data_IF_255194466266
#
_entry.id   IF_255194466266
#
_cell.length_a   1.000
_cell.length_b   1.000
_cell.length_c   1.000
_cell.angle_alpha   90.00
_cell.angle_beta   90.00
_cell.angle_gamma   90.00
#
_symmetry.space_group_name_H-M   'P 1'
#
loop_
_entity.id
_entity.type
_entity.pdbx_description
1 polymer ?
#
# COMPACT_ATOMS: atom_id res chain seq x y z
N UNK A 1 33.13 -14.42 -58.79
CA UNK A 1 32.93 -15.85 -58.72
C UNK A 1 33.47 -15.82 -57.18
N UNK A 2 33.07 -16.04 -56.05
CA UNK A 2 33.29 -17.11 -55.15
C UNK A 2 32.14 -17.02 -54.06
N UNK A 3 31.93 -17.74 -53.32
CA UNK A 3 30.89 -18.26 -52.49
C UNK A 3 31.52 -18.43 -51.44
N UNK A 4 30.49 -18.17 -50.01
CA UNK A 4 31.04 -19.77 -48.96
C UNK A 4 31.47 -18.55 -47.61
N UNK A 5 31.22 -18.93 -46.71
CA UNK A 5 30.19 -19.41 -45.53
C UNK A 5 30.21 -18.88 -44.16
N UNK A 6 28.86 -18.70 -43.58
CA UNK A 6 28.33 -18.91 -41.93
C UNK A 6 29.63 -19.22 -41.21
N UNK A 7 29.25 -17.99 -40.52
CA UNK A 7 29.82 -17.51 -38.80
C UNK A 7 28.84 -16.91 -37.34
N UNK A 8 27.87 -17.95 -37.44
CA UNK A 8 26.88 -17.88 -36.58
C UNK A 8 27.83 -17.35 -34.92
N UNK A 9 27.53 -16.63 -34.77
CA UNK A 9 28.68 -15.79 -34.01
C UNK A 9 26.78 -15.19 -32.28
N UNK A 10 26.50 -16.75 -31.98
CA UNK A 10 25.82 -16.34 -30.92
C UNK A 10 26.68 -15.95 -29.63
N UNK A 11 26.42 -14.52 -29.38
CA UNK A 11 26.31 -14.17 -28.06
C UNK A 11 25.11 -14.20 -27.05
N UNK A 12 25.25 -15.53 -26.22
CA UNK A 12 24.09 -15.32 -25.31
C UNK A 12 24.86 -14.41 -24.28
N UNK A 13 24.18 -13.03 -24.26
CA UNK A 13 24.56 -12.21 -23.28
C UNK A 13 23.45 -12.65 -21.95
N UNK A 14 23.51 -13.04 -21.19
CA UNK A 14 22.80 -13.63 -20.04
C UNK A 14 23.03 -12.35 -19.16
N UNK A 15 22.26 -11.45 -19.39
CA UNK A 15 21.92 -10.34 -18.72
C UNK A 15 21.50 -11.18 -17.00
N UNK A 16 22.45 -11.07 -16.51
CA UNK A 16 21.83 -11.29 -14.56
C UNK A 16 21.20 -10.25 -14.35
N UNK A 17 19.60 -10.37 -14.70
CA UNK A 17 18.50 -9.69 -14.10
C UNK A 17 18.99 -10.10 -12.29
N UNK A 18 19.67 -8.99 -11.96
CA UNK A 18 19.70 -8.54 -10.72
C UNK A 18 18.28 -8.51 -10.30
N UNK A 19 17.54 -9.61 -9.85
CA UNK A 19 16.36 -9.56 -9.15
C UNK A 19 16.50 -8.77 -8.00
N UNK A 20 16.32 -7.43 -7.76
CA UNK A 20 16.54 -6.59 -6.99
C UNK A 20 15.29 -6.71 -6.03
N UNK A 21 15.88 -7.18 -4.61
CA UNK A 21 14.55 -6.93 -4.04
C UNK A 21 13.96 -5.51 -3.54
N UNK A 22 13.52 -5.32 -4.20
CA UNK A 22 12.31 -4.26 -4.34
C UNK A 22 11.61 -4.41 -3.09
N UNK A 23 11.74 -3.85 -2.19
CA UNK A 23 10.63 -3.56 -1.02
C UNK A 23 9.43 -3.50 -1.88
N UNK A 24 7.96 -4.65 -1.69
CA UNK A 24 7.40 -4.72 -2.00
C UNK A 24 6.30 -4.06 -1.56
N UNK A 25 5.63 -3.05 -1.67
CA UNK A 25 4.79 -2.09 -0.48
C UNK A 25 3.78 -2.83 -0.86
N UNK A 26 3.74 -3.91 0.75
CA UNK A 26 2.34 -5.10 0.58
C UNK A 26 1.30 -4.10 0.83
N UNK A 27 -0.11 -4.70 1.20
CA UNK A 27 -0.84 -4.24 1.34
C UNK A 27 -1.88 -4.75 2.83
N UNK A 28 -1.01 -3.65 3.56
CA UNK A 28 -0.91 -3.83 4.52
C UNK A 28 -1.43 -2.50 5.45
N UNK A 29 -2.56 -1.92 4.37
CA UNK A 29 -3.23 -1.19 5.20
C UNK A 29 -4.46 -0.71 4.20
N UNK A 30 -4.95 -0.12 4.83
CA UNK A 30 -6.86 0.05 4.30
C UNK A 30 -6.65 1.44 4.77
N UNK A 31 -8.47 1.83 4.03
CA UNK A 31 -9.51 2.87 4.66
C UNK A 31 -11.05 2.28 4.87
N UNK A 32 -11.28 2.63 5.76
CA UNK A 32 -12.67 2.35 6.13
C UNK A 32 -13.69 3.54 6.25
N UNK A 33 -14.88 3.77 5.95
CA UNK A 33 -15.96 4.80 6.62
C UNK A 33 -16.81 4.61 7.74
N UNK A 34 -16.39 4.49 8.64
CA UNK A 34 -17.31 4.07 9.91
C UNK A 34 -19.02 4.80 9.93
N UNK A 35 -19.85 4.34 10.75
CA UNK A 35 -20.88 4.77 10.87
C UNK A 35 -21.32 6.36 10.78
N UNK A 36 -20.36 7.18 11.04
CA UNK A 36 -20.94 8.47 11.33
C UNK A 36 -19.70 9.29 10.01
N UNK A 37 -19.53 8.60 8.92
CA UNK A 37 -18.77 9.20 8.07
C UNK A 37 -17.64 9.14 8.08
N UNK A 38 -16.76 8.91 9.11
CA UNK A 38 -15.31 8.97 9.35
C UNK A 38 -14.44 8.34 8.73
N UNK A 39 -13.62 9.05 7.80
CA UNK A 39 -12.61 8.24 7.17
C UNK A 39 -11.43 7.56 8.42
N UNK A 40 -11.39 5.91 8.47
CA UNK A 40 -10.41 5.58 9.29
C UNK A 40 -8.94 4.62 8.69
N UNK A 41 -8.03 5.05 9.12
CA UNK A 41 -7.15 4.11 8.49
C UNK A 41 -6.81 2.67 9.15
N UNK A 42 -6.93 1.26 8.58
CA UNK A 42 -6.73 0.65 9.08
C UNK A 42 -4.67 0.07 8.81
N UNK A 43 -4.27 -0.90 10.00
CA UNK A 43 -2.79 -1.04 9.47
C UNK A 43 -3.04 -2.16 10.24
N UNK A 44 -2.35 -3.57 9.43
CA UNK A 44 -2.47 -5.09 9.81
C UNK A 44 -0.68 -4.95 9.42
N UNK A 45 -0.09 -4.75 10.34
CA UNK A 45 1.89 -5.00 10.21
C UNK A 45 1.92 -6.87 10.20
N UNK A 46 3.09 -7.13 9.42
CA UNK A 46 3.67 -8.27 9.53
C UNK A 46 4.18 -8.84 11.41
N UNK A 47 4.19 -9.59 11.11
CA UNK A 47 4.96 -10.42 12.86
C UNK A 47 4.57 -9.99 14.19
N UNK A 48 5.27 -10.27 15.08
CA UNK A 48 4.90 -10.07 16.61
C UNK A 48 5.19 -8.02 17.11
N UNK A 49 5.64 -7.73 15.99
CA UNK A 49 6.24 -5.74 16.21
C UNK A 49 5.11 -4.92 15.64
N UNK A 50 4.19 -4.55 17.41
CA UNK A 50 3.19 -4.18 17.23
C UNK A 50 1.59 -4.42 16.40
N UNK A 51 0.54 -4.75 17.43
CA UNK A 51 -1.06 -4.77 16.94
C UNK A 51 -1.40 -3.86 16.18
N UNK A 52 -2.30 -4.79 14.74
CA UNK A 52 -3.39 -3.90 14.45
C UNK A 52 -3.53 -2.07 15.05
N UNK A 53 -3.67 -1.48 14.44
CA UNK A 53 -3.91 0.14 14.63
C UNK A 53 -4.88 0.38 13.85
N UNK A 54 -5.98 0.84 13.90
CA UNK A 54 -6.84 1.52 13.57
C UNK A 54 -7.20 3.29 13.89
N UNK A 55 -7.05 3.90 13.27
CA UNK A 55 -7.42 5.59 13.65
C UNK A 55 -8.25 6.89 12.56
N UNK A 56 -9.06 7.15 13.08
CA UNK A 56 -9.00 8.61 11.90
C UNK A 56 -8.22 8.98 11.32
N UNK A 57 -8.46 9.08 9.65
CA UNK A 57 -7.36 9.62 8.96
C UNK A 57 -6.64 11.18 9.58
N UNK A 58 -7.29 11.86 9.64
CA UNK A 58 -6.45 13.28 10.18
C UNK A 58 -6.60 13.12 11.50
N UNK A 59 -7.00 12.44 12.71
CA UNK A 59 -6.62 12.54 13.85
C UNK A 59 -5.78 11.30 14.37
N UNK A 60 -4.21 10.91 14.04
CA UNK A 60 -3.20 10.22 14.44
C UNK A 60 -3.40 9.85 15.98
N UNK A 61 -2.87 9.02 16.65
CA UNK A 61 -3.15 8.47 17.61
C UNK A 61 -2.07 9.67 18.52
N UNK A 62 -2.17 10.41 19.37
CA UNK A 62 -1.82 11.43 19.98
C UNK A 62 -0.27 10.95 20.93
N UNK A 63 -0.20 9.98 20.68
CA UNK A 63 1.48 9.23 21.56
C UNK A 63 2.20 9.53 20.10
N UNK A 64 1.88 9.59 19.25
CA UNK A 64 2.67 9.36 17.57
C UNK A 64 3.66 10.81 17.29
N UNK A 65 3.14 11.75 18.35
CA UNK A 65 4.00 13.15 17.98
C UNK A 65 3.79 14.22 16.51
N UNK A 66 2.37 13.39 15.75
CA UNK A 66 2.36 13.82 14.65
C UNK A 66 2.42 15.28 14.47
N UNK A 67 2.42 15.61 13.02
CA UNK A 67 2.93 17.22 12.96
C UNK A 67 1.04 16.74 11.74
N UNK A 68 0.50 17.68 11.90
CA UNK A 68 -0.85 17.93 11.48
C UNK A 68 -0.58 19.75 10.47
N UNK A 69 0.01 19.05 8.87
CA UNK A 69 0.12 19.40 7.87
C UNK A 69 -1.06 20.31 6.75
N UNK A 70 -1.26 21.40 6.15
CA UNK A 70 -2.75 21.24 5.25
C UNK A 70 -4.12 21.12 5.98
N UNK A 71 -5.27 21.28 4.99
CA UNK A 71 -6.68 20.53 5.45
C UNK A 71 -6.70 19.56 5.81
N UNK A 72 -7.22 19.70 6.94
CA UNK A 72 -7.70 18.27 7.66
C UNK A 72 -8.95 17.55 7.39
N UNK A 73 -9.30 17.79 5.81
CA UNK A 73 -10.50 17.09 5.57
C UNK A 73 -10.29 16.16 4.33
N UNK A 74 -11.30 15.37 3.44
CA UNK A 74 -11.07 15.21 2.10
C UNK A 74 -11.71 16.12 1.37
N UNK A 75 -11.05 16.39 0.58
CA UNK A 75 -11.27 17.29 -0.35
C UNK A 75 -11.46 16.58 -1.70
N UNK A 76 -12.86 17.42 -2.99
CA UNK A 76 -12.73 16.32 -4.31
C UNK A 76 -11.07 16.67 -5.08
N UNK A 77 -11.04 15.67 -5.80
CA UNK A 77 -10.19 15.54 -6.96
C UNK A 77 -8.75 15.54 -5.97
N UNK A 78 -8.42 15.15 -5.03
CA UNK A 78 -7.12 15.13 -4.52
C UNK A 78 -7.13 13.72 -4.29
N UNK A 79 -6.01 13.65 -4.48
CA UNK A 79 -5.67 11.82 -3.85
C UNK A 79 -4.50 11.84 -2.64
N UNK A 80 -5.16 10.87 -2.21
CA UNK A 80 -4.19 10.78 -0.48
C UNK A 80 -3.16 9.34 -0.39
N UNK A 81 -2.60 9.75 0.06
CA UNK A 81 -1.22 8.36 0.55
C UNK A 81 -1.85 8.48 2.38
N UNK A 82 -1.67 6.87 2.53
CA UNK A 82 -1.34 6.70 4.00
C UNK A 82 -0.33 5.66 4.03
N UNK A 83 1.22 5.63 4.17
CA UNK A 83 2.48 5.23 4.54
C UNK A 83 2.57 4.97 5.62
N UNK A 84 3.31 3.86 5.86
CA UNK A 84 3.96 3.37 7.30
C UNK A 84 4.81 2.92 7.02
N UNK A 85 6.07 2.54 7.99
CA UNK A 85 7.70 2.14 7.69
C UNK A 85 7.61 1.38 9.26
N UNK A 86 8.33 0.37 9.02
CA UNK A 86 8.84 -0.50 10.18
C UNK A 86 10.25 -0.23 11.14
N UNK A 87 10.71 -0.69 11.48
CA UNK A 87 11.61 -0.54 12.09
C UNK A 87 12.39 0.03 11.93
N UNK A 88 12.84 0.04 10.14
CA UNK A 88 13.98 0.59 9.42
C UNK A 88 13.38 1.61 8.50
N UNK A 89 13.59 3.16 8.74
CA UNK A 89 13.06 4.01 8.06
C UNK A 89 12.85 4.29 7.00
N UNK A 90 14.18 3.14 6.03
CA UNK A 90 14.09 3.29 4.45
C UNK A 90 13.25 2.55 3.43
N UNK A 91 13.16 1.69 4.18
CA UNK A 91 11.53 0.57 3.18
C UNK A 91 9.65 0.85 4.21
N UNK A 92 8.87 1.74 2.77
CA UNK A 92 7.51 1.17 3.68
C UNK A 92 7.13 -0.11 3.38
N UNK A 93 6.68 -0.59 4.01
CA UNK A 93 5.76 -1.70 4.80
C UNK A 93 4.40 -2.12 4.33
N UNK A 94 3.94 -0.75 4.16
CA UNK A 94 2.25 -0.81 3.51
C UNK A 94 2.31 0.78 2.76
N UNK A 95 1.53 0.61 1.92
CA UNK A 95 0.86 1.63 1.84
C UNK A 95 -1.18 1.94 1.34
N UNK A 96 -1.73 2.81 1.74
CA UNK A 96 -3.17 2.78 0.70
C UNK A 96 -2.86 4.06 0.28
N UNK A 97 -3.13 4.33 -1.29
CA UNK A 97 -4.12 5.51 -1.74
C UNK A 97 -4.95 5.23 -2.41
N UNK A 98 -5.63 6.66 -2.17
CA UNK A 98 -7.23 6.46 -2.62
C UNK A 98 -7.96 8.43 -2.22
N UNK A 99 -8.92 7.84 -2.85
CA UNK A 99 -9.21 9.30 -3.36
C UNK A 99 -10.60 9.39 -2.59
N UNK A 100 -11.54 10.72 -2.62
CA UNK A 100 -13.03 11.15 -1.60
C UNK A 100 -13.72 10.09 -2.39
N UNK A 101 -13.94 10.09 -3.97
CA UNK A 101 -14.63 9.28 -4.74
C UNK A 101 -14.48 7.43 -4.64
N UNK A 102 -13.42 7.14 -4.47
CA UNK A 102 -13.03 5.65 -3.50
C UNK A 102 -13.35 5.71 -2.34
N UNK A 103 -13.71 6.46 -1.33
CA UNK A 103 -13.88 5.86 -0.18
C UNK A 103 -15.56 6.13 -0.15
N UNK A 104 -16.29 7.09 -1.32
CA UNK A 104 -17.72 7.17 -0.99
C UNK A 104 -18.28 6.06 -1.72
N UNK A 105 -17.68 5.06 -2.17
CA UNK A 105 -18.32 3.66 -2.78
C UNK A 105 -17.93 2.72 -1.58
N UNK A 106 -17.87 3.36 -0.74
CA UNK A 106 -17.61 1.87 0.15
C UNK A 106 -19.20 1.78 1.01
N UNK A 107 -19.80 0.44 1.43
CA UNK A 107 -20.72 0.48 2.33
C UNK A 107 -20.08 0.00 3.68
N UNK A 108 -20.60 -0.28 4.76
CA UNK A 108 -20.55 -0.49 6.08
C UNK A 108 -19.94 -1.81 6.08
N UNK A 109 -18.82 -1.88 6.22
CA UNK A 109 -18.21 -3.70 6.77
C UNK A 109 -17.12 -3.77 5.68
N UNK A 110 -16.89 -2.69 4.02
CA UNK A 110 -16.29 -2.54 3.69
C UNK A 110 -15.08 -1.75 3.75
N UNK A 111 -13.83 -2.07 3.01
CA UNK A 111 -12.59 -1.26 3.20
C UNK A 111 -11.76 -0.80 1.99
N UNK A 112 -11.32 0.44 1.69
CA UNK A 112 -10.51 0.62 0.27
C UNK A 112 -9.26 -0.02 0.66
N UNK A 113 -8.64 -1.13 -0.35
CA UNK A 113 -7.22 -1.60 -0.37
C UNK A 113 -6.96 -2.00 -1.49
N UNK A 114 -5.79 -1.92 -1.83
CA UNK A 114 -5.41 -2.43 -3.56
C UNK A 114 -5.71 -1.89 -4.62
N UNK A 115 -6.24 -0.69 -4.35
CA UNK A 115 -6.97 0.25 -5.46
C UNK A 115 -8.52 -0.73 -5.61
N UNK A 116 -8.79 -1.46 -4.61
CA UNK A 116 -10.17 -2.37 -4.72
C UNK A 116 -11.39 -1.47 -3.83
N UNK A 117 -12.31 -1.60 -3.69
CA UNK A 117 -13.41 -2.08 -2.64
C UNK A 117 -13.54 -3.65 -2.08
N UNK A 118 -13.35 -3.91 -1.36
CA UNK A 118 -13.26 -5.30 -0.33
C UNK A 118 -14.01 -5.41 0.63
N UNK A 119 -14.19 -6.81 1.44
CA UNK A 119 -14.55 -6.64 3.06
C UNK A 119 -13.20 -6.26 3.40
N UNK A 120 -14.23 -6.35 5.37
CA UNK A 120 -12.87 -5.73 6.34
C UNK A 120 -11.88 -7.26 6.20
N UNK A 121 -12.58 -8.52 6.41
CA UNK A 121 -12.01 -9.62 6.43
C UNK A 121 -11.66 -10.10 5.14
N UNK A 122 -12.06 -9.96 3.83
CA UNK A 122 -10.91 -10.24 2.62
C UNK A 122 -9.28 -9.39 2.76
N UNK A 123 -9.83 -8.04 3.47
CA UNK A 123 -8.56 -7.47 3.46
C UNK A 123 -7.62 -7.95 4.69
N UNK A 124 -8.08 -8.79 5.55
CA UNK A 124 -7.41 -8.99 6.81
C UNK A 124 -6.42 -10.51 5.93
N UNK A 125 -7.15 -11.07 5.43
CA UNK A 125 -6.69 -12.67 4.47
C UNK A 125 -5.67 -12.36 4.12
N UNK A 126 -5.96 -11.11 2.87
CA UNK A 126 -4.73 -9.98 2.14
C UNK A 126 -3.38 -9.85 2.74
N UNK A 127 -3.74 -9.31 3.73
CA UNK A 127 -2.61 -8.42 4.98
C UNK A 127 -2.10 -9.79 5.05
N UNK A 128 -2.73 -10.55 6.06
CA UNK A 128 -1.69 -12.17 6.42
C UNK A 128 -1.28 -12.68 5.43
N UNK A 129 -1.76 -12.73 4.36
CA UNK A 129 -1.06 -13.24 2.71
C UNK A 129 0.50 -12.59 2.51
N UNK A 130 0.52 -11.86 2.61
CA UNK A 130 1.63 -10.48 2.67
C UNK A 130 2.86 -10.98 3.42
N UNK A 131 2.98 -11.62 4.31
CA UNK A 131 3.68 -11.48 5.01
C UNK A 131 5.30 -12.33 5.48
#
# INVERSE_FOLDING_TARGET
MLRRVVGAAGVLAASVVLSGCSPEVLPLAAVAVDGEGTPRVLVRPCGAWSGDVEFPLFSPPAAWKAEARGEQRLLPGHTYAFVFYGHTDDQANGEVSFTAADLGRLEQGEVWADDRVMGADEFEELAEGAC
#
